data_IF_323326654555
#
_entry.id   IF_323326654555
#
_cell.length_a   1.000
_cell.length_b   1.000
_cell.length_c   1.000
_cell.angle_alpha   90.00
_cell.angle_beta   90.00
_cell.angle_gamma   90.00
#
_symmetry.space_group_name_H-M   'P 1'
#
loop_
_entity.id
_entity.type
_entity.pdbx_description
1 polymer ?
#
# COMPACT_ATOMS: atom_id res chain seq x y z
N UNK A 1 -0.49 30.98 -24.54
CA UNK A 1 -0.78 30.16 -23.44
C UNK A 1 -2.04 28.95 -23.46
N UNK A 2 -2.09 28.05 -23.68
CA UNK A 2 -3.32 27.53 -23.62
C UNK A 2 -3.36 26.30 -22.36
N UNK A 3 -3.85 26.44 -21.04
CA UNK A 3 -3.24 25.21 -19.62
C UNK A 3 -3.64 24.21 -20.08
N UNK A 4 -2.75 23.22 -20.64
CA UNK A 4 -2.75 21.99 -20.53
C UNK A 4 -3.02 20.77 -19.76
N UNK A 5 -4.44 21.15 -19.00
CA UNK A 5 -4.75 20.36 -17.84
C UNK A 5 -4.37 19.33 -17.31
N UNK A 6 -3.80 18.38 -17.01
CA UNK A 6 -3.13 16.77 -16.48
C UNK A 6 -4.29 16.19 -16.16
N UNK A 7 -4.84 16.17 -17.16
CA UNK A 7 -6.12 15.07 -16.53
C UNK A 7 -5.45 13.40 -15.76
N UNK A 8 -6.01 13.71 -14.61
CA UNK A 8 -5.67 12.60 -13.64
C UNK A 8 -7.14 11.51 -13.36
N UNK A 9 -6.45 10.49 -14.05
CA UNK A 9 -7.80 9.60 -13.90
C UNK A 9 -7.01 8.51 -12.78
N UNK A 10 -8.24 8.81 -11.66
CA UNK A 10 -8.32 8.64 -10.54
C UNK A 10 -9.22 6.45 -10.48
N UNK A 11 -9.10 5.71 -10.37
CA UNK A 11 -9.87 4.67 -10.47
C UNK A 11 -9.71 4.22 -8.77
N UNK A 12 -11.05 4.19 -7.84
CA UNK A 12 -10.93 3.41 -6.55
C UNK A 12 -11.88 2.27 -6.41
N UNK A 13 -10.93 0.89 -5.45
CA UNK A 13 -11.45 0.10 -5.52
C UNK A 13 -11.72 -0.32 -3.84
N UNK A 14 -12.39 -1.08 -3.61
CA UNK A 14 -12.83 -1.18 -2.17
C UNK A 14 -12.95 -2.75 -1.76
N UNK A 15 -12.20 -3.50 -1.36
CA UNK A 15 -12.47 -4.95 -1.05
C UNK A 15 -12.79 -4.61 0.58
N UNK A 16 -13.50 -5.67 1.08
CA UNK A 16 -13.91 -6.65 3.22
C UNK A 16 -13.25 -8.17 2.85
N UNK A 17 -12.88 -8.51 4.23
CA UNK A 17 -12.86 -9.38 4.69
C UNK A 17 -12.79 -9.53 6.21
N UNK A 18 -13.22 -10.63 6.56
CA UNK A 18 -13.51 -10.93 8.12
C UNK A 18 -12.39 -11.84 8.73
N UNK A 19 -11.99 -11.58 10.25
CA UNK A 19 -10.99 -12.47 10.66
C UNK A 19 -11.53 -12.42 11.68
N UNK A 20 -11.56 -13.33 12.90
CA UNK A 20 -12.30 -14.14 14.25
C UNK A 20 -10.78 -13.25 15.18
N UNK A 21 -10.03 -12.32 14.98
CA UNK A 21 -8.75 -12.41 15.79
C UNK A 21 -9.53 -10.62 16.03
N UNK A 22 -9.09 -9.93 16.91
CA UNK A 22 -9.26 -8.49 17.63
C UNK A 22 -8.52 -7.42 16.57
N UNK A 23 -9.45 -6.52 16.28
CA UNK A 23 -8.73 -5.35 15.34
C UNK A 23 -7.78 -4.74 15.70
N UNK A 24 -7.13 -4.55 17.06
CA UNK A 24 -5.90 -4.25 17.60
C UNK A 24 -5.05 -4.95 17.69
N UNK A 25 -5.28 -6.54 17.98
CA UNK A 25 -4.08 -7.82 17.75
C UNK A 25 -4.15 -7.66 16.09
N UNK A 26 -4.85 -7.70 15.23
CA UNK A 26 -4.69 -7.40 13.50
C UNK A 26 -3.85 -6.57 13.37
N UNK A 27 -4.19 -5.51 13.73
CA UNK A 27 -3.28 -3.89 13.40
C UNK A 27 -1.75 -3.97 14.36
N UNK A 28 -1.71 -4.89 14.83
CA UNK A 28 -0.71 -4.57 15.80
C UNK A 28 0.63 -5.33 15.02
N UNK A 29 0.02 -7.07 14.73
CA UNK A 29 0.62 -7.71 13.99
C UNK A 29 0.95 -7.26 12.86
N UNK A 30 -0.04 -6.68 11.81
CA UNK A 30 0.24 -6.85 10.47
C UNK A 30 0.91 -5.26 10.13
N UNK A 31 0.68 -4.17 10.78
CA UNK A 31 1.75 -3.06 11.01
C UNK A 31 2.15 -2.12 12.03
N UNK A 32 2.15 -2.21 13.19
CA UNK A 32 2.99 -1.98 14.15
C UNK A 32 4.25 -2.70 14.39
N UNK A 33 3.82 -4.17 14.33
CA UNK A 33 5.05 -5.02 15.10
C UNK A 33 5.07 -5.24 13.62
N UNK A 34 5.18 -4.89 12.63
CA UNK A 34 5.64 -5.74 11.41
C UNK A 34 5.89 -4.39 10.44
N UNK A 35 7.12 -4.47 10.76
CA UNK A 35 8.16 -3.39 9.75
C UNK A 35 8.11 -4.12 8.53
N UNK A 36 7.85 -4.97 7.85
CA UNK A 36 7.79 -6.01 6.80
C UNK A 36 7.23 -7.03 6.30
N UNK A 37 5.43 -7.54 7.43
CA UNK A 37 4.99 -8.71 7.23
C UNK A 37 4.05 -7.96 6.38
N UNK A 38 3.03 -7.00 6.51
CA UNK A 38 2.07 -6.35 5.21
C UNK A 38 3.39 -6.67 3.96
N UNK A 39 4.04 -5.37 3.64
CA UNK A 39 5.25 -5.40 2.74
C UNK A 39 5.14 -6.70 2.53
N UNK A 40 6.04 -7.95 3.00
CA UNK A 40 6.40 -9.03 2.51
C UNK A 40 5.32 -10.01 2.02
N UNK A 41 3.99 -10.15 2.22
CA UNK A 41 2.81 -10.63 2.03
C UNK A 41 2.34 -9.67 0.73
N UNK A 42 2.30 -8.90 0.47
CA UNK A 42 2.26 -7.74 -1.15
C UNK A 42 3.19 -8.38 -2.25
N UNK A 43 4.96 -8.14 -1.52
CA UNK A 43 5.96 -8.40 -2.02
C UNK A 43 6.55 -10.04 -2.28
N UNK A 44 5.45 -10.62 -1.96
CA UNK A 44 5.90 -12.42 -1.78
C UNK A 44 4.49 -12.68 -3.16
N UNK A 45 3.88 -12.28 -2.58
CA UNK A 45 2.56 -11.92 -3.52
C UNK A 45 2.43 -11.73 -4.81
N UNK A 46 3.89 -10.80 -5.55
CA UNK A 46 4.79 -10.31 -6.29
C UNK A 46 6.13 -10.83 -6.58
N UNK A 47 5.95 -12.17 -5.73
CA UNK A 47 7.83 -13.15 -6.10
C UNK A 47 8.74 -12.41 -6.03
N UNK A 48 9.18 -10.72 -4.75
CA UNK A 48 10.33 -10.13 -5.06
C UNK A 48 11.22 -10.85 -4.11
N UNK A 49 12.43 -10.51 -4.19
CA UNK A 49 13.94 -11.14 -3.79
C UNK A 49 14.70 -10.01 -3.21
N UNK A 50 14.57 -8.49 -3.31
CA UNK A 50 15.17 -7.80 -2.38
C UNK A 50 14.64 -6.21 -2.46
N UNK A 51 14.81 -6.26 -1.00
CA UNK A 51 14.56 -4.66 -0.54
C UNK A 51 15.37 -3.77 -0.06
N UNK A 52 15.53 -2.55 0.15
CA UNK A 52 16.85 -1.40 0.52
C UNK A 52 16.13 0.06 1.06
N UNK A 53 16.41 0.59 2.36
CA UNK A 53 15.95 1.79 2.03
C UNK A 53 16.55 2.86 1.68
N UNK A 54 16.17 3.81 1.10
CA UNK A 54 16.71 5.38 0.28
C UNK A 54 16.71 6.50 1.41
N UNK A 55 15.88 6.03 2.41
CA UNK A 55 15.71 7.22 3.20
C UNK A 55 14.93 7.47 4.33
N UNK A 56 15.55 6.84 5.05
CA UNK A 56 14.62 7.22 6.56
C UNK A 56 14.42 5.37 7.38
N UNK A 57 13.74 5.18 9.09
CA UNK A 57 13.73 4.08 9.66
C UNK A 57 12.54 3.38 9.32
N UNK A 58 11.46 3.82 8.49
CA UNK A 58 10.19 2.76 8.26
C UNK A 58 9.31 3.90 9.36
N UNK A 59 9.43 4.98 9.69
CA UNK A 59 7.88 5.78 10.19
C UNK A 59 7.40 6.87 9.44
N UNK A 60 6.37 7.38 9.51
CA UNK A 60 5.56 7.91 8.71
C UNK A 60 6.29 9.35 8.02
N UNK A 61 5.74 9.02 6.76
CA UNK A 61 6.31 9.84 5.85
C UNK A 61 7.53 9.24 4.94
N UNK A 62 8.42 8.16 5.22
CA UNK A 62 9.56 7.65 4.72
C UNK A 62 8.89 7.30 3.70
N UNK A 63 9.74 6.91 2.83
CA UNK A 63 10.53 6.28 1.46
C UNK A 63 11.26 5.31 1.29
N UNK A 64 10.74 3.79 1.42
CA UNK A 64 11.39 2.65 0.86
C UNK A 64 11.48 2.20 -0.56
N UNK A 65 12.47 2.44 -0.81
CA UNK A 65 12.40 1.32 -2.09
C UNK A 65 13.15 0.13 -2.59
N UNK A 66 11.53 -0.17 -3.01
CA UNK A 66 11.75 -1.86 -3.30
C UNK A 66 12.71 -1.94 -5.23
N UNK A 67 13.66 -2.54 -4.94
CA UNK A 67 14.19 -2.50 -6.29
C UNK A 67 14.14 -4.38 -6.64
N UNK A 68 13.05 -4.59 -8.16
CA UNK A 68 12.81 -5.46 -8.42
C UNK A 68 13.78 -6.43 -9.50
N UNK A 69 14.04 -7.34 -9.36
CA UNK A 69 14.92 -7.86 -10.25
C UNK A 69 13.99 -8.10 -11.76
N UNK A 70 12.76 -8.98 -11.69
CA UNK A 70 11.81 -8.82 -12.43
C UNK A 70 10.80 -9.17 -11.88
N UNK A 71 9.53 -8.42 -11.56
CA UNK A 71 8.01 -8.70 -11.44
C UNK A 71 7.09 -8.62 -13.02
N UNK A 72 6.70 -9.90 -13.31
CA UNK A 72 6.10 -10.22 -14.67
C UNK A 72 4.21 -9.82 -13.90
N UNK A 73 3.70 -8.91 -14.29
CA UNK A 73 2.50 -8.87 -13.94
C UNK A 73 1.59 -8.68 -15.59
N UNK A 74 1.94 -9.77 -15.85
CA UNK A 74 0.98 -10.28 -17.48
C UNK A 74 0.95 -8.76 -18.61
N UNK A 75 1.72 -7.88 -17.83
CA UNK A 75 1.73 -6.66 -19.49
C UNK A 75 2.97 -5.75 -19.41
N UNK A 76 4.06 -5.39 -18.48
CA UNK A 76 4.65 -4.94 -18.23
C UNK A 76 5.84 -5.20 -16.93
N UNK A 77 7.36 -4.87 -17.68
CA UNK A 77 8.22 -4.89 -16.94
C UNK A 77 8.34 -4.14 -15.83
N UNK A 78 7.80 -4.45 -14.46
CA UNK A 78 8.11 -3.28 -13.13
C UNK A 78 9.53 -3.58 -12.90
N UNK A 79 10.38 -2.49 -12.65
CA UNK A 79 11.68 -2.16 -12.77
C UNK A 79 12.18 -1.45 -11.31
N UNK A 80 11.07 -0.99 -10.69
CA UNK A 80 11.67 -0.59 -9.75
C UNK A 80 9.89 -0.14 -8.76
N UNK A 81 9.40 -0.30 -7.52
CA UNK A 81 8.62 0.65 -6.50
C UNK A 81 9.29 1.17 -5.35
N UNK A 82 8.68 2.33 -5.14
CA UNK A 82 8.42 3.19 -4.11
C UNK A 82 7.26 2.90 -3.28
N UNK A 83 8.28 2.61 -1.87
CA UNK A 83 6.93 2.24 -1.04
C UNK A 83 6.89 3.87 0.14
N UNK A 84 5.79 4.77 0.31
CA UNK A 84 6.23 5.35 1.14
C UNK A 84 4.56 5.13 2.12
N UNK A 85 5.10 5.10 3.03
CA UNK A 85 4.12 5.26 4.22
C UNK A 85 3.75 6.29 4.64
N UNK A 86 1.99 6.71 4.46
CA UNK A 86 1.28 8.12 4.63
C UNK A 86 0.85 8.28 5.64
N UNK A 87 0.67 7.35 6.82
CA UNK A 87 -0.02 7.53 7.95
C UNK A 87 0.01 6.43 8.57
N UNK A 88 -0.01 6.49 9.58
CA UNK A 88 -0.18 4.90 11.06
C UNK A 88 -0.95 5.54 11.81
N UNK A 89 -2.19 5.88 12.20
CA UNK A 89 -3.16 6.46 13.00
C UNK A 89 -3.46 4.75 13.67
N UNK A 90 -3.09 4.25 15.18
CA UNK A 90 -2.98 3.76 15.79
C UNK A 90 -4.01 3.81 16.98
N UNK A 91 -4.81 4.66 17.21
CA UNK A 91 -6.10 4.82 17.47
C UNK A 91 -7.67 4.45 16.79
N UNK A 92 -7.50 5.00 15.69
CA UNK A 92 -8.54 4.77 14.51
C UNK A 92 -7.84 3.15 13.81
N UNK A 93 -6.95 2.69 14.12
CA UNK A 93 -6.39 1.19 13.09
C UNK A 93 -6.40 1.85 11.94
N UNK A 94 -6.40 2.79 10.95
CA UNK A 94 -6.00 3.21 10.17
C UNK A 94 -4.45 3.12 9.54
N UNK A 95 -3.97 2.60 8.16
CA UNK A 95 -2.68 2.40 7.89
C UNK A 95 -2.64 2.94 6.60
N UNK A 96 -2.14 3.80 6.19
CA UNK A 96 -2.49 3.97 4.95
C UNK A 96 -0.16 4.73 4.20
N UNK A 97 -0.59 3.73 2.98
CA UNK A 97 0.70 3.94 2.08
C UNK A 97 0.51 3.98 0.45
N UNK A 98 1.47 4.54 -0.03
CA UNK A 98 1.59 4.85 -1.35
C UNK A 98 2.73 4.06 -2.01
N UNK A 99 2.28 3.26 -3.56
CA UNK A 99 3.18 2.28 -4.35
C UNK A 99 3.56 3.40 -5.46
N UNK A 100 4.87 3.72 -5.73
CA UNK A 100 4.94 4.75 -6.72
C UNK A 100 5.98 3.91 -7.72
N UNK A 101 5.41 3.92 -8.86
CA UNK A 101 6.47 3.57 -10.43
C UNK A 101 6.35 4.44 -11.14
N UNK A 102 7.64 5.01 -11.80
CA UNK A 102 7.37 5.75 -12.86
C UNK A 102 6.65 7.04 -12.69
N UNK A 103 5.41 6.70 -13.62
CA UNK A 103 4.29 8.33 -13.39
C UNK A 103 3.17 7.68 -12.88
N UNK A 104 2.78 6.47 -12.51
CA UNK A 104 1.66 6.28 -11.74
C UNK A 104 2.36 5.77 -9.97
N UNK A 105 0.94 6.23 -9.61
CA UNK A 105 0.81 5.54 -8.42
C UNK A 105 -0.30 4.84 -7.68
N UNK A 106 -0.04 4.22 -6.32
CA UNK A 106 -1.32 3.32 -6.11
C UNK A 106 -1.46 4.21 -4.85
N UNK A 107 -2.59 4.73 -4.20
CA UNK A 107 -2.51 4.68 -2.89
C UNK A 107 -3.42 3.34 -2.70
N UNK A 108 -3.57 3.52 -0.81
CA UNK A 108 -3.82 2.01 -0.42
C UNK A 108 -4.32 3.07 1.09
N UNK A 109 -5.37 2.84 1.57
CA UNK A 109 -5.77 2.85 2.99
C UNK A 109 -6.79 1.40 3.59
N UNK A 110 -5.79 0.88 4.66
CA UNK A 110 -6.50 0.05 5.32
C UNK A 110 -6.50 0.02 6.49
N UNK A 111 -7.82 -0.19 6.77
CA UNK A 111 -9.17 0.20 8.13
C UNK A 111 -9.15 -1.41 8.53
N UNK A 112 -8.93 -1.08 10.48
CA UNK A 112 -9.48 -2.58 11.00
C UNK A 112 -10.61 -2.39 11.99
N UNK A 113 -11.15 -2.86 11.55
CA UNK A 113 -12.80 -2.36 12.36
C UNK A 113 -13.15 -3.59 13.29
N UNK A 114 -13.98 -2.94 14.50
CA UNK A 114 -14.74 -4.27 14.86
C UNK A 114 -15.78 -4.97 14.06
N UNK A 115 -16.32 -6.24 14.52
CA UNK A 115 -17.51 -6.52 13.94
C UNK A 115 -18.05 -7.19 15.54
N UNK A 116 -19.06 -7.47 15.49
CA UNK A 116 -19.92 -7.99 16.80
C UNK A 116 -20.10 -10.07 16.73
N UNK A 117 -20.02 -10.29 15.18
CA UNK A 117 -20.03 -11.54 14.64
C UNK A 117 -19.29 -12.19 14.49
N UNK A 118 -17.72 -11.82 13.88
CA UNK A 118 -16.82 -12.17 13.61
C UNK A 118 -15.49 -11.65 14.20
N UNK A 119 -15.36 -10.76 14.99
CA UNK A 119 -14.34 -10.08 15.70
C UNK A 119 -14.01 -8.83 14.79
N UNK A 120 -13.01 -9.12 13.73
CA UNK A 120 -12.69 -7.89 12.72
C UNK A 120 -13.09 -8.09 11.34
N UNK A 121 -13.50 -6.80 11.06
CA UNK A 121 -13.36 -6.67 9.46
C UNK A 121 -12.24 -5.93 9.02
N UNK A 122 -11.61 -6.00 8.42
CA UNK A 122 -10.42 -5.35 7.26
C UNK A 122 -11.01 -4.91 6.28
N UNK A 123 -11.13 -3.32 5.99
CA UNK A 123 -11.45 -3.60 4.25
C UNK A 123 -9.92 -2.25 3.87
N UNK A 124 -9.82 -2.66 2.76
CA UNK A 124 -8.79 -2.03 2.45
C UNK A 124 -9.38 -1.28 0.61
N UNK A 125 -9.16 -0.05 0.36
CA UNK A 125 -9.82 0.88 -0.31
C UNK A 125 -8.26 0.79 -1.00
N UNK A 126 -8.38 1.13 -2.73
CA UNK A 126 -7.05 1.39 -3.79
C UNK A 126 -7.33 2.20 -4.20
N UNK A 127 -6.46 3.35 -4.28
CA UNK A 127 -6.75 4.85 -5.53
C UNK A 127 -6.01 4.32 -6.67
N UNK A 128 -5.93 3.84 -7.71
CA UNK A 128 -5.54 4.22 -9.00
C UNK A 128 -4.89 5.48 -9.32
N UNK A 129 -3.98 6.37 -9.62
CA UNK A 129 -3.47 7.50 -10.08
C UNK A 129 -2.46 7.41 -11.16
N UNK A 130 -2.67 7.85 -12.52
CA UNK A 130 -1.70 7.33 -13.63
C UNK A 130 -2.37 8.73 -14.06
N UNK A 131 -1.24 9.55 -14.41
CA UNK A 131 -0.74 10.28 -15.24
C UNK A 131 -0.88 9.95 -16.52
N UNK A 132 -1.86 10.38 -17.57
CA UNK A 132 -1.92 9.56 -18.76
C UNK A 132 -1.18 10.61 -19.66
N UNK A 133 -0.29 9.54 -19.97
CA UNK A 133 0.58 10.36 -21.66
C UNK A 133 -0.50 10.80 -22.43
N UNK A 134 -0.15 12.34 -22.71
CA UNK A 134 -0.98 12.95 -23.78
C UNK A 134 0.45 12.83 -24.92
#
# INVERSE_FOLDING_TARGET
MGNNSEKNVVTSYTQESATPIAPSGMFKALVLDSHDLMLNIVFKALKKKKTEFIKGNGSVGHIKLTNFTKVDISSGHLKYLKYKIDAIDTRNRVYRYTLIEANTSFAFEVKFEASSDVGCVYKMTSEYHSKASI
#
